data_IF_889977943659
#
_entry.id   IF_889977943659
#
_cell.length_a   1.000
_cell.length_b   1.000
_cell.length_c   1.000
_cell.angle_alpha   90.00
_cell.angle_beta   90.00
_cell.angle_gamma   90.00
#
_symmetry.space_group_name_H-M   'P 1'
#
loop_
_entity.id
_entity.type
_entity.pdbx_description
1 polymer ?
#
# COMPACT_ATOMS: atom_id res chain seq x y z
N UNK A 1 28.47 -6.87 47.23
CA UNK A 1 27.78 -7.81 46.24
C UNK A 1 26.78 -7.14 45.22
N UNK A 2 27.40 -6.84 44.12
CA UNK A 2 26.80 -6.57 42.69
C UNK A 2 26.07 -7.34 41.81
N UNK A 3 25.04 -6.36 41.76
CA UNK A 3 23.77 -6.61 40.88
C UNK A 3 24.19 -6.26 39.39
N UNK A 4 24.05 -7.02 38.74
CA UNK A 4 24.50 -7.28 37.03
C UNK A 4 22.83 -7.15 36.40
N UNK A 5 22.64 -5.72 35.75
CA UNK A 5 21.42 -5.62 35.27
C UNK A 5 21.99 -6.41 34.08
N UNK A 6 21.49 -7.74 33.29
CA UNK A 6 21.66 -8.21 32.03
C UNK A 6 20.12 -6.85 31.40
N UNK A 7 20.90 -6.23 30.44
CA UNK A 7 19.86 -5.63 29.45
C UNK A 7 19.60 -6.77 28.27
N UNK A 8 18.44 -7.29 28.04
CA UNK A 8 17.69 -7.66 27.62
C UNK A 8 17.92 -7.26 25.89
N UNK A 9 18.83 -7.71 25.01
CA UNK A 9 18.41 -7.35 23.86
C UNK A 9 17.48 -7.33 23.01
N UNK A 10 16.08 -7.11 22.95
CA UNK A 10 15.27 -6.84 21.91
C UNK A 10 16.05 -6.70 20.48
N UNK A 11 15.65 -8.05 19.72
CA UNK A 11 15.82 -7.90 18.61
C UNK A 11 15.15 -7.31 17.65
N UNK A 12 15.23 -5.74 17.19
CA UNK A 12 13.97 -4.78 16.05
C UNK A 12 14.08 -5.20 14.70
N UNK A 13 14.04 -6.67 14.99
CA UNK A 13 14.26 -7.77 13.11
C UNK A 13 12.67 -7.25 12.41
N UNK A 14 11.78 -6.52 13.07
CA UNK A 14 10.73 -6.09 11.61
C UNK A 14 10.43 -4.77 11.66
N UNK A 15 10.20 -4.69 10.30
CA UNK A 15 9.58 -3.33 9.71
C UNK A 15 9.78 -2.48 8.89
N UNK A 16 10.74 -1.63 8.17
CA UNK A 16 11.08 -0.74 7.80
C UNK A 16 10.56 -1.40 6.03
N UNK A 17 9.58 -1.00 6.17
CA UNK A 17 8.64 -0.82 4.71
C UNK A 17 7.85 0.61 4.73
N UNK A 18 8.66 1.82 3.87
CA UNK A 18 8.02 2.92 3.59
C UNK A 18 7.52 2.38 2.42
N UNK A 19 5.96 2.58 2.21
CA UNK A 19 5.21 2.88 0.89
C UNK A 19 5.50 4.33 0.39
N UNK A 20 5.48 4.79 -0.89
CA UNK A 20 5.62 5.66 -1.36
C UNK A 20 4.51 6.71 -0.67
N UNK A 21 4.37 7.65 -0.78
CA UNK A 21 3.62 8.96 0.05
C UNK A 21 2.70 9.37 -1.38
N UNK A 22 1.71 9.42 -1.92
CA UNK A 22 0.99 9.97 -2.57
C UNK A 22 0.46 11.42 -2.65
N UNK A 23 0.44 11.92 -0.89
CA UNK A 23 0.13 13.39 -0.85
C UNK A 23 1.68 14.12 -1.18
N UNK A 24 2.88 13.19 -1.17
CA UNK A 24 3.71 14.34 -0.99
C UNK A 24 3.95 14.75 -2.33
N UNK A 25 3.75 14.13 -3.31
CA UNK A 25 3.80 14.29 -4.69
C UNK A 25 3.09 15.79 -5.02
N UNK A 26 1.94 16.02 -4.23
CA UNK A 26 1.39 17.25 -4.19
C UNK A 26 1.76 18.92 -3.39
N UNK A 27 2.85 18.58 -2.56
CA UNK A 27 3.51 19.60 -1.58
C UNK A 27 4.86 19.98 -2.57
N UNK A 28 5.41 18.93 -2.84
CA UNK A 28 7.36 18.88 -3.29
C UNK A 28 7.21 19.62 -4.53
N UNK A 29 6.18 19.94 -5.39
CA UNK A 29 5.89 20.21 -6.81
C UNK A 29 6.01 22.37 -6.69
N UNK A 30 6.10 22.67 -5.34
CA UNK A 30 5.89 23.79 -5.39
C UNK A 30 7.29 24.85 -4.65
N UNK A 31 8.14 24.34 -3.82
CA UNK A 31 9.52 24.07 -3.23
C UNK A 31 10.95 23.90 -3.90
N UNK A 32 10.22 22.97 -4.91
CA UNK A 32 11.44 22.51 -5.64
C UNK A 32 11.68 23.28 -7.13
N UNK A 33 11.11 23.99 -7.68
CA UNK A 33 10.67 24.64 -8.77
C UNK A 33 11.80 26.06 -8.68
N UNK A 34 12.16 26.56 -7.91
CA UNK A 34 12.66 27.86 -7.41
C UNK A 34 14.50 27.60 -7.36
N UNK A 35 15.01 26.70 -7.02
CA UNK A 35 16.44 26.31 -6.69
C UNK A 35 17.06 26.05 -8.38
N UNK A 36 16.23 25.19 -9.23
CA UNK A 36 16.77 24.60 -10.33
C UNK A 36 16.98 25.58 -11.84
N UNK A 37 16.61 26.51 -11.46
CA UNK A 37 16.72 27.66 -12.89
C UNK A 37 17.95 28.38 -13.00
N UNK A 38 19.03 28.04 -12.21
CA UNK A 38 20.35 29.14 -12.76
C UNK A 38 21.54 27.91 -13.26
N UNK A 39 21.57 27.23 -13.63
CA UNK A 39 23.12 26.46 -14.58
C UNK A 39 22.48 25.75 -15.21
N UNK A 40 21.98 26.26 -16.39
CA UNK A 40 22.21 25.07 -17.71
C UNK A 40 22.21 25.89 -18.93
N UNK A 41 23.15 26.54 -19.11
CA UNK A 41 23.89 27.22 -20.34
C UNK A 41 24.39 26.25 -21.31
N UNK A 42 24.25 25.62 -22.15
CA UNK A 42 25.01 24.97 -22.92
C UNK A 42 25.82 23.92 -22.77
N UNK A 43 24.95 22.68 -23.12
CA UNK A 43 25.97 21.51 -23.91
C UNK A 43 24.77 20.90 -25.12
N UNK A 44 24.80 21.58 -26.20
CA UNK A 44 24.20 20.90 -27.71
C UNK A 44 24.64 19.53 -27.70
N UNK A 45 24.05 18.33 -26.89
CA UNK A 45 24.29 17.01 -27.35
C UNK A 45 24.33 16.63 -28.69
N UNK A 46 24.71 15.37 -29.38
CA UNK A 46 24.41 15.38 -30.42
C UNK A 46 23.04 14.41 -30.72
N UNK A 47 22.71 15.00 -31.79
CA UNK A 47 20.94 14.13 -32.35
C UNK A 47 21.86 12.88 -32.80
N UNK A 48 21.61 11.94 -31.94
CA UNK A 48 22.29 10.35 -32.17
C UNK A 48 21.72 9.56 -30.81
N UNK A 49 20.98 8.63 -31.05
CA UNK A 49 20.34 7.26 -30.15
C UNK A 49 19.92 7.91 -28.69
N UNK A 50 19.52 9.01 -28.43
CA UNK A 50 18.45 9.48 -27.65
C UNK A 50 17.02 8.59 -27.18
N UNK A 51 17.17 7.20 -26.44
CA UNK A 51 16.35 6.35 -26.12
C UNK A 51 15.06 7.06 -26.17
N UNK A 52 13.81 6.72 -26.90
CA UNK A 52 12.20 7.42 -26.15
C UNK A 52 11.92 7.59 -25.11
N UNK A 53 11.21 8.17 -24.47
CA UNK A 53 10.45 7.62 -23.28
C UNK A 53 9.42 6.60 -23.14
N UNK A 54 8.92 6.20 -24.07
CA UNK A 54 8.25 4.54 -24.58
C UNK A 54 9.65 3.70 -24.33
N UNK A 55 10.71 3.47 -24.69
CA UNK A 55 11.59 2.67 -24.63
C UNK A 55 11.98 2.27 -23.50
N UNK A 56 12.33 4.06 -23.22
CA UNK A 56 12.55 3.77 -21.38
C UNK A 56 11.21 3.12 -20.40
N UNK A 57 10.43 3.39 -20.83
CA UNK A 57 9.55 2.59 -20.04
C UNK A 57 9.22 0.85 -20.46
N UNK A 58 9.37 0.63 -21.60
CA UNK A 58 9.20 -0.50 -21.89
C UNK A 58 10.49 -1.02 -21.50
N UNK A 59 11.92 -0.39 -21.43
CA UNK A 59 13.23 -1.14 -20.82
C UNK A 59 12.81 -1.20 -19.29
N UNK A 60 12.70 -0.08 -18.74
CA UNK A 60 12.27 -0.44 -16.77
C UNK A 60 11.31 -1.06 -16.23
N UNK A 61 9.97 -1.53 -16.85
CA UNK A 61 9.16 -2.21 -16.55
C UNK A 61 9.48 -3.78 -17.01
N UNK A 62 10.51 -4.39 -18.06
CA UNK A 62 10.94 -5.68 -18.55
C UNK A 62 12.22 -5.48 -17.34
N UNK A 63 13.34 -4.97 -17.23
CA UNK A 63 14.17 -5.19 -16.17
C UNK A 63 13.72 -5.01 -14.17
N UNK A 64 12.67 -4.51 -14.15
CA UNK A 64 12.27 -3.76 -12.98
C UNK A 64 11.21 -3.76 -12.20
N UNK A 65 10.19 -4.06 -13.00
CA UNK A 65 8.36 -4.07 -12.25
C UNK A 65 8.83 -5.75 -12.34
N UNK A 66 8.44 -6.05 -10.81
CA UNK A 66 8.52 -6.83 -9.83
C UNK A 66 7.17 -8.09 -11.15
N UNK A 67 5.88 -7.87 -11.02
CA UNK A 67 4.96 -8.35 -11.35
C UNK A 67 5.26 -8.61 -12.96
N UNK A 68 6.47 -8.17 -13.52
CA UNK A 68 6.08 -8.28 -14.72
C UNK A 68 6.58 -10.07 -15.58
N UNK A 69 7.32 -10.48 -14.96
CA UNK A 69 7.49 -12.58 -15.16
C UNK A 69 6.06 -12.76 -14.91
N UNK A 70 5.27 -12.46 -13.82
CA UNK A 70 3.47 -13.15 -13.60
C UNK A 70 2.79 -12.18 -14.32
N UNK A 71 2.56 -11.34 -15.04
CA UNK A 71 1.46 -10.43 -15.88
C UNK A 71 1.68 -10.98 -17.11
N UNK A 72 3.09 -11.17 -16.98
CA UNK A 72 3.41 -11.49 -19.14
C UNK A 72 3.55 -13.11 -19.17
N UNK A 73 3.17 -14.02 -17.89
CA UNK A 73 3.60 -15.54 -18.54
C UNK A 73 2.30 -15.97 -19.24
N UNK A 74 2.41 -16.68 -20.25
CA UNK A 74 1.21 -17.13 -21.24
C UNK A 74 0.41 -16.23 -21.81
N UNK A 75 1.15 -14.70 -22.21
CA UNK A 75 0.42 -13.37 -22.66
C UNK A 75 1.67 -12.88 -23.59
N UNK A 76 2.79 -13.42 -23.73
CA UNK A 76 4.18 -13.08 -24.44
C UNK A 76 3.49 -12.57 -25.81
N UNK A 77 2.83 -13.41 -26.61
CA UNK A 77 2.72 -12.78 -27.80
C UNK A 77 1.52 -11.42 -27.64
N UNK A 78 0.91 -11.60 -26.81
CA UNK A 78 -0.12 -10.25 -26.86
C UNK A 78 1.07 -9.17 -26.38
N UNK A 79 1.80 -9.23 -25.62
CA UNK A 79 2.45 -7.98 -24.87
C UNK A 79 3.44 -7.81 -25.96
N UNK A 80 3.83 -8.68 -27.01
CA UNK A 80 4.83 -8.14 -28.31
C UNK A 80 4.16 -7.34 -29.36
N UNK A 81 3.25 -7.86 -29.41
CA UNK A 81 1.65 -7.13 -30.27
C UNK A 81 1.49 -5.74 -29.62
N UNK A 82 1.15 -5.71 -28.39
CA UNK A 82 1.08 -4.09 -27.78
C UNK A 82 2.43 -3.40 -27.74
N UNK A 83 3.61 -3.65 -27.78
CA UNK A 83 4.85 -2.70 -27.61
C UNK A 83 4.69 -2.25 -29.21
N UNK A 84 4.90 -3.04 -30.49
CA UNK A 84 5.03 -3.46 -31.90
C UNK A 84 3.88 -2.39 -32.32
N UNK A 85 2.70 -2.58 -31.88
CA UNK A 85 1.72 -1.36 -32.61
C UNK A 85 1.69 0.21 -31.76
N UNK A 86 1.62 0.40 -30.30
CA UNK A 86 1.85 1.35 -29.91
C UNK A 86 3.70 1.89 -30.08
N UNK A 87 4.53 1.67 -30.99
CA UNK A 87 5.52 2.06 -31.17
C UNK A 87 5.43 2.68 -32.88
N UNK A 88 4.48 1.83 -33.56
CA UNK A 88 4.09 2.42 -34.68
C UNK A 88 3.13 3.16 -34.53
N UNK A 89 2.33 3.64 -33.76
CA UNK A 89 1.32 4.34 -33.65
C UNK A 89 1.76 5.85 -32.71
N UNK A 90 2.85 6.15 -32.43
CA UNK A 90 3.75 6.84 -32.08
C UNK A 90 4.51 7.74 -32.98
N UNK A 91 5.33 6.46 -33.91
CA UNK A 91 5.35 6.98 -35.00
C UNK A 91 4.45 7.38 -36.06
N UNK A 92 3.38 7.11 -36.07
CA UNK A 92 2.18 7.91 -36.55
C UNK A 92 1.42 9.01 -35.86
N UNK A 93 2.44 10.15 -35.27
CA UNK A 93 1.44 11.26 -34.21
C UNK A 93 1.02 10.79 -32.95
N UNK A 94 0.64 9.58 -32.66
CA UNK A 94 -0.04 9.05 -31.09
C UNK A 94 1.18 9.98 -29.94
N UNK A 95 0.42 10.94 -29.02
CA UNK A 95 0.93 11.28 -27.91
C UNK A 95 1.81 9.97 -27.19
N UNK A 96 3.25 10.41 -26.92
CA UNK A 96 4.10 9.21 -26.25
C UNK A 96 3.35 9.28 -24.92
N UNK A 97 2.85 9.79 -24.21
CA UNK A 97 2.71 9.87 -22.88
C UNK A 97 1.12 8.96 -22.59
N UNK A 98 0.48 9.37 -23.78
CA UNK A 98 -1.26 8.55 -23.77
C UNK A 98 -0.66 6.87 -24.02
N UNK A 99 0.41 6.61 -25.21
CA UNK A 99 0.80 5.26 -25.79
C UNK A 99 1.40 5.00 -24.46
N UNK A 100 2.36 5.35 -23.29
CA UNK A 100 2.97 4.81 -22.05
C UNK A 100 2.05 4.44 -20.96
N UNK A 101 0.53 5.47 -21.02
CA UNK A 101 -0.26 5.37 -20.01
C UNK A 101 -1.04 3.81 -20.28
N UNK A 102 -1.43 3.32 -21.77
CA UNK A 102 -2.21 2.33 -22.54
C UNK A 102 -1.10 1.08 -22.17
N UNK A 103 0.24 1.41 -22.50
CA UNK A 103 1.25 0.46 -22.18
C UNK A 103 1.25 -0.09 -20.55
N UNK A 104 1.46 0.82 -19.39
CA UNK A 104 1.24 0.24 -18.22
C UNK A 104 0.11 0.07 -17.91
N UNK A 105 -1.44 0.61 -18.26
CA UNK A 105 -2.55 0.17 -17.75
C UNK A 105 -2.53 -1.83 -18.39
N UNK A 106 -1.83 -1.57 -19.53
CA UNK A 106 -1.93 -2.98 -19.97
C UNK A 106 -1.61 -4.40 -18.44
N UNK A 107 -0.66 -3.68 -17.88
CA UNK A 107 -0.35 -4.91 -16.82
C UNK A 107 -1.69 -5.13 -15.70
N UNK A 108 -2.57 -4.20 -15.85
CA UNK A 108 -3.87 -4.09 -14.61
C UNK A 108 -3.22 -3.92 -13.12
N UNK A 109 -2.05 -3.16 -13.07
CA UNK A 109 -1.69 -3.47 -11.98
C UNK A 109 -1.82 -2.11 -11.03
N UNK A 110 -2.55 -1.39 -9.84
CA UNK A 110 -2.48 -0.13 -9.53
C UNK A 110 -1.52 0.40 -9.07
N UNK A 111 -0.42 -0.13 -8.65
CA UNK A 111 0.83 0.41 -8.32
C UNK A 111 1.96 1.03 -9.21
N UNK A 112 2.05 -0.11 -10.57
CA UNK A 112 1.97 0.68 -11.83
C UNK A 112 1.38 1.22 -12.67
N UNK A 113 2.04 2.72 -12.76
CA UNK A 113 1.05 3.38 -13.02
C UNK A 113 1.88 4.94 -13.49
N UNK A 114 0.83 5.58 -14.20
CA UNK A 114 1.60 6.87 -14.99
C UNK A 114 0.16 7.78 -14.33
N UNK A 115 0.17 8.88 -14.97
CA UNK A 115 -1.32 9.50 -15.11
C UNK A 115 -1.96 8.89 -16.81
N UNK A 116 -3.31 8.63 -16.62
CA UNK A 116 -3.95 8.13 -17.67
C UNK A 116 -3.93 6.53 -17.52
N UNK A 117 -3.22 6.36 -16.95
CA UNK A 117 -3.41 4.39 -16.68
C UNK A 117 -4.30 3.77 -15.95
N UNK A 118 -4.77 3.97 -15.73
CA UNK A 118 -5.82 4.26 -14.85
C UNK A 118 -7.14 3.41 -16.18
N UNK A 119 -7.25 4.73 -17.17
CA UNK A 119 -8.12 4.52 -17.82
C UNK A 119 -8.11 2.77 -19.06
N UNK A 120 -7.48 2.41 -19.03
CA UNK A 120 -6.24 1.66 -19.95
C UNK A 120 -6.95 0.29 -19.38
N UNK A 121 -7.04 -0.10 -17.37
CA UNK A 121 -6.81 -1.03 -16.75
C UNK A 121 -8.28 -1.55 -17.03
N UNK A 122 -8.23 -3.22 -16.92
CA UNK A 122 -9.70 -3.73 -16.78
C UNK A 122 -10.26 -3.09 -16.00
N UNK A 123 -12.07 -3.60 -15.77
CA UNK A 123 -12.85 -3.00 -14.97
C UNK A 123 -13.03 -3.86 -14.30
N UNK A 124 -12.97 -3.20 -13.07
CA UNK A 124 -12.97 -4.73 -12.08
C UNK A 124 -14.52 -4.78 -12.01
N UNK A 125 -15.11 -6.74 -12.13
CA UNK A 125 -16.34 -7.04 -11.96
C UNK A 125 -16.75 -7.14 -10.55
N UNK A 126 -16.01 -6.46 -9.42
CA UNK A 126 -16.92 -6.45 -8.41
C UNK A 126 -16.96 -5.15 -7.58
N UNK A 127 -16.89 -4.02 -8.05
CA UNK A 127 -16.98 -2.74 -7.82
C UNK A 127 -17.96 -2.17 -8.54
N UNK A 128 -18.75 -1.26 -7.86
CA UNK A 128 -19.93 -0.27 -8.46
C UNK A 128 -19.38 0.49 -9.26
N UNK A 129 -19.04 0.87 -10.07
CA UNK A 129 -18.63 2.22 -11.56
C UNK A 129 -18.67 3.67 -10.92
N UNK A 130 -19.54 3.80 -10.05
CA UNK A 130 -20.00 5.13 -9.51
C UNK A 130 -18.70 5.16 -8.24
N UNK A 131 -18.83 3.93 -7.76
CA UNK A 131 -17.75 3.98 -5.96
C UNK A 131 -16.61 5.40 -6.74
N UNK A 132 -15.69 5.30 -7.02
CA UNK A 132 -14.45 5.96 -7.44
C UNK A 132 -15.56 7.47 -7.24
N UNK A 133 -16.73 7.79 -8.53
CA UNK A 133 -17.12 9.28 -8.33
C UNK A 133 -17.59 9.40 -6.75
N UNK A 134 -18.40 8.77 -6.02
CA UNK A 134 -19.12 8.89 -4.79
C UNK A 134 -17.84 9.06 -3.56
N UNK A 135 -16.51 8.45 -3.71
CA UNK A 135 -15.60 8.28 -2.99
C UNK A 135 -14.65 9.83 -2.74
N UNK A 136 -14.49 10.66 -4.20
CA UNK A 136 -14.12 11.86 -4.09
C UNK A 136 -15.23 12.65 -3.63
N UNK A 137 -16.17 12.68 -3.26
CA UNK A 137 -17.13 13.48 -2.24
C UNK A 137 -16.82 13.26 -1.04
N UNK A 138 -16.02 12.04 -0.56
CA UNK A 138 -15.84 11.64 0.96
C UNK A 138 -14.28 11.84 1.11
N UNK A 139 -14.04 12.84 2.53
CA UNK A 139 -12.75 13.04 2.71
C UNK A 139 -13.18 12.94 3.66
N UNK A 140 -12.52 11.69 4.18
CA UNK A 140 -12.52 11.20 5.61
C UNK A 140 -11.21 11.65 6.54
N UNK A 141 -11.73 12.13 7.37
CA UNK A 141 -10.74 12.81 8.37
C UNK A 141 -10.10 11.92 9.75
N UNK A 142 -8.96 11.95 10.02
CA UNK A 142 -8.49 11.10 11.11
C UNK A 142 -9.25 11.66 12.30
N UNK A 143 -10.25 10.88 12.87
CA UNK A 143 -11.23 11.28 14.34
C UNK A 143 -10.85 9.74 14.73
N UNK A 144 -10.99 10.40 16.28
CA UNK A 144 -11.92 9.32 17.26
C UNK A 144 -12.61 9.98 18.25
N UNK A 145 -13.32 9.10 18.80
CA UNK A 145 -14.71 9.09 19.74
C UNK A 145 -15.91 7.79 20.42
N UNK A 146 -16.49 8.72 21.38
CA UNK A 146 -17.39 7.84 21.84
C UNK A 146 -18.58 7.17 20.89
N UNK A 147 -19.14 6.22 20.36
CA UNK A 147 -19.42 5.85 19.69
C UNK A 147 -21.09 5.56 20.36
N UNK A 148 -20.85 4.94 21.31
CA UNK A 148 -21.57 4.86 22.38
C UNK A 148 -21.13 4.38 24.14
N UNK A 149 -21.82 3.74 25.62
CA UNK A 149 -21.53 3.94 25.93
C UNK A 149 -19.87 2.79 26.12
N UNK A 150 -19.95 1.57 25.37
CA UNK A 150 -19.28 0.08 25.01
C UNK A 150 -18.72 0.23 24.19
N UNK A 151 -18.83 1.40 22.86
CA UNK A 151 -18.01 1.17 21.54
C UNK A 151 -17.29 2.82 21.31
N UNK A 152 -16.53 2.78 21.09
CA UNK A 152 -15.49 3.66 20.59
C UNK A 152 -14.85 3.61 19.01
N UNK A 153 -14.89 4.72 18.53
CA UNK A 153 -14.50 4.55 16.99
C UNK A 153 -13.22 5.26 16.78
N UNK A 154 -12.05 4.68 15.73
CA UNK A 154 -10.83 5.54 16.09
C UNK A 154 -10.76 5.46 13.90
N UNK A 155 -11.23 6.38 13.46
CA UNK A 155 -11.12 6.67 11.95
C UNK A 155 -9.97 6.49 11.45
N UNK A 156 -9.31 5.63 10.42
CA UNK A 156 -7.89 6.09 10.13
C UNK A 156 -7.55 5.86 8.47
N UNK A 157 -7.91 6.83 8.47
CA UNK A 157 -8.04 7.35 6.87
C UNK A 157 -7.02 7.28 5.65
N UNK A 158 -5.42 6.99 6.09
CA UNK A 158 -3.93 7.18 5.70
C UNK A 158 -3.03 6.82 6.84
N UNK A 159 -2.52 6.10 5.84
CA UNK A 159 -0.91 5.73 6.01
C UNK A 159 -0.11 6.05 6.01
N UNK A 160 -0.37 7.41 5.02
CA UNK A 160 0.67 8.59 4.57
C UNK A 160 0.35 9.87 5.61
N UNK A 161 1.30 9.49 6.38
CA UNK A 161 1.56 9.92 8.22
C UNK A 161 2.58 10.50 8.45
N UNK A 162 2.84 11.69 8.46
CA UNK A 162 4.14 12.16 9.61
C UNK A 162 4.57 11.43 10.70
N UNK A 163 5.38 11.43 11.14
CA UNK A 163 6.21 11.05 12.86
C UNK A 163 5.07 12.11 13.50
N UNK A 164 4.83 12.89 13.88
CA UNK A 164 3.92 13.88 14.66
C UNK A 164 2.34 13.34 14.44
N UNK A 165 1.96 12.99 13.28
CA UNK A 165 0.82 12.31 12.81
C UNK A 165 0.64 11.26 13.38
N UNK A 166 1.33 10.10 13.47
CA UNK A 166 1.93 9.40 14.24
C UNK A 166 1.87 9.12 15.50
N UNK A 167 1.66 9.93 15.98
CA UNK A 167 1.78 10.22 17.47
C UNK A 167 0.81 10.64 17.97
N UNK A 168 -0.10 11.18 17.23
CA UNK A 168 -1.56 11.66 17.23
C UNK A 168 -2.54 10.41 17.31
N UNK A 169 -1.91 9.06 16.57
CA UNK A 169 -3.03 7.64 16.32
C UNK A 169 -2.33 7.31 17.40
N UNK A 170 -1.03 7.30 18.07
CA UNK A 170 -0.74 6.52 19.69
C UNK A 170 -1.33 7.28 20.51
N UNK A 171 -1.50 8.38 20.55
CA UNK A 171 -2.35 9.69 21.43
C UNK A 171 -4.01 9.34 21.53
N UNK A 172 -4.60 8.80 19.93
CA UNK A 172 -5.97 7.98 20.35
C UNK A 172 -6.09 7.08 20.67
N UNK A 173 -5.16 5.72 20.76
CA UNK A 173 -5.38 4.91 21.06
C UNK A 173 -4.90 5.01 22.67
N UNK A 174 -4.07 5.62 23.17
CA UNK A 174 -3.86 5.57 24.96
C UNK A 174 -5.56 6.04 25.11
N UNK A 175 -6.04 7.13 24.55
CA UNK A 175 -8.10 7.41 24.92
C UNK A 175 -8.31 6.82 24.60
N UNK A 176 -8.49 5.69 23.99
CA UNK A 176 -9.26 4.77 23.63
C UNK A 176 -8.99 3.88 24.69
N UNK A 177 -7.99 3.28 25.40
CA UNK A 177 -7.83 2.57 26.45
C UNK A 177 -7.85 3.27 28.00
N UNK A 178 -8.36 4.65 28.00
CA UNK A 178 -8.97 5.34 28.76
C UNK A 178 -10.67 5.19 29.08
N UNK A 179 -11.25 5.52 28.01
CA UNK A 179 -12.58 5.42 27.86
C UNK A 179 -13.13 4.60 28.38
N UNK A 180 -13.01 3.49 28.89
CA UNK A 180 -13.83 2.11 29.34
C UNK A 180 -14.59 1.24 28.77
N UNK A 181 -14.87 1.96 27.13
CA UNK A 181 -14.90 0.80 26.29
C UNK A 181 -14.13 0.01 25.83
N UNK A 182 -15.48 -1.49 26.13
CA UNK A 182 -15.06 -2.78 25.69
C UNK A 182 -15.07 -2.89 23.83
N UNK A 183 -15.55 -2.30 23.37
CA UNK A 183 -15.43 -2.92 21.71
C UNK A 183 -15.04 -1.31 20.59
N UNK A 184 -13.77 -2.07 19.71
CA UNK A 184 -13.49 -0.95 18.89
C UNK A 184 -13.99 -1.29 17.39
N UNK A 185 -14.09 0.21 17.50
CA UNK A 185 -14.62 0.78 15.27
C UNK A 185 -13.28 0.80 15.08
N UNK A 186 -12.47 0.05 14.33
CA UNK A 186 -11.37 1.19 13.36
C UNK A 186 -11.94 1.16 12.17
N UNK A 187 -11.94 2.22 11.69
CA UNK A 187 -12.44 2.91 10.06
C UNK A 187 -11.64 3.01 9.36
N UNK A 188 -10.92 2.43 8.67
CA UNK A 188 -10.35 2.54 7.38
C UNK A 188 -10.58 2.86 5.66
N UNK A 189 -12.20 3.43 5.96
CA UNK A 189 -12.61 3.46 4.51
C UNK A 189 -11.81 4.67 3.84
N UNK A 190 -11.18 4.78 2.20
CA UNK A 190 -10.53 5.83 1.93
C UNK A 190 -9.19 5.71 1.94
N UNK A 191 -8.47 4.64 3.07
CA UNK A 191 -7.30 4.44 3.12
C UNK A 191 -6.56 3.88 1.82
N UNK A 192 -5.67 4.32 1.10
CA UNK A 192 -4.62 4.12 -0.05
C UNK A 192 -3.65 3.90 0.42
N UNK A 193 -3.38 3.52 1.35
CA UNK A 193 -1.84 2.91 2.21
C UNK A 193 -1.08 4.20 2.59
N UNK A 194 0.14 3.75 1.85
CA UNK A 194 1.43 4.67 2.94
C UNK A 194 2.81 3.74 3.46
N UNK A 195 2.70 4.11 4.68
CA UNK A 195 3.86 3.26 5.84
C UNK A 195 3.22 2.32 6.75
N UNK A 196 3.43 1.40 7.11
CA UNK A 196 3.05 0.21 7.37
C UNK A 196 3.51 0.82 9.23
N UNK A 197 4.20 1.52 9.67
CA UNK A 197 4.90 2.25 10.56
C UNK A 197 3.38 2.78 11.65
N UNK A 198 2.23 3.43 10.09
CA UNK A 198 1.68 4.69 10.33
C UNK A 198 0.49 3.73 11.56
N UNK A 199 0.07 2.20 10.67
CA UNK A 199 -1.19 1.20 11.85
C UNK A 199 -0.34 1.04 12.94
N UNK A 200 1.02 0.38 12.95
CA UNK A 200 1.58 -0.68 13.86
C UNK A 200 0.78 -0.17 15.71
N UNK A 201 0.91 0.60 15.55
CA UNK A 201 -0.28 1.24 16.95
C UNK A 201 -1.27 1.01 17.12
N UNK A 202 -2.59 0.40 15.70
CA UNK A 202 -3.60 0.24 15.95
C UNK A 202 -3.69 -1.63 15.79
N UNK A 203 -2.68 -2.01 15.11
CA UNK A 203 -2.48 -3.67 15.04
C UNK A 203 -1.79 -4.06 16.40
N UNK A 204 -0.79 -3.58 17.12
CA UNK A 204 -0.44 -3.66 18.62
C UNK A 204 -2.16 -3.89 19.44
N UNK A 205 -2.64 -3.38 18.90
CA UNK A 205 -4.42 -2.66 19.56
C UNK A 205 -4.99 -3.77 19.72
N UNK A 206 -4.70 -4.68 18.60
CA UNK A 206 -6.05 -5.83 18.07
C UNK A 206 -5.47 -7.14 17.96
N UNK A 207 -3.88 -6.90 17.95
CA UNK A 207 -3.56 -8.28 18.42
C UNK A 207 -3.60 -9.32 19.51
N UNK A 208 -4.01 -10.13 19.60
CA UNK A 208 -4.29 -11.63 20.30
C UNK A 208 -3.65 -12.47 20.49
N UNK A 209 -2.73 -12.79 19.35
CA UNK A 209 -1.85 -13.99 19.15
C UNK A 209 -0.93 -13.98 18.01
N UNK A 210 0.26 -14.27 18.24
CA UNK A 210 1.29 -15.08 17.38
C UNK A 210 0.93 -15.22 16.15
N UNK A 211 0.56 -14.34 14.98
CA UNK A 211 0.47 -14.57 13.49
C UNK A 211 1.82 -14.48 12.40
N UNK A 212 1.39 -15.05 11.26
CA UNK A 212 2.34 -15.39 10.73
C UNK A 212 1.78 -14.61 9.05
N UNK A 213 2.83 -13.75 8.01
CA UNK A 213 1.75 -13.31 7.09
C UNK A 213 3.05 -13.74 5.89
N UNK A 214 3.05 -13.32 4.86
CA UNK A 214 3.42 -13.92 3.48
C UNK A 214 4.45 -12.45 3.03
N UNK A 215 6.08 -12.90 3.29
CA UNK A 215 6.49 -11.42 3.05
C UNK A 215 6.69 -11.36 1.90
N UNK A 216 7.53 -9.93 1.57
CA UNK A 216 7.92 -9.28 0.08
C UNK A 216 9.01 -10.17 -0.10
N UNK A 217 9.30 -10.02 -1.55
CA UNK A 217 10.60 -10.48 -2.37
C UNK A 217 11.12 -9.28 -3.20
N UNK A 218 12.31 -9.27 -3.59
CA UNK A 218 12.37 -8.36 -4.19
C UNK A 218 12.89 -9.05 -5.86
N UNK A 219 12.22 -8.18 -7.10
CA UNK A 219 13.11 -8.45 -8.49
C UNK A 219 14.07 -8.05 -8.45
N UNK A 220 15.19 -8.48 -8.43
CA UNK A 220 16.83 -7.36 -8.78
C UNK A 220 16.96 -7.10 -9.51
N UNK A 221 17.13 -5.60 -9.14
CA UNK A 221 17.68 -4.97 -10.63
C UNK A 221 18.12 -3.06 -10.04
N UNK A 222 18.86 -2.47 -10.66
CA UNK A 222 19.33 -1.54 -10.12
C UNK A 222 18.43 -0.37 -9.34
N UNK A 223 17.24 -0.29 -10.02
CA UNK A 223 16.33 0.56 -8.99
C UNK A 223 16.00 -0.49 -7.63
N UNK A 224 15.69 -1.35 -7.95
CA UNK A 224 15.43 -2.23 -6.88
C UNK A 224 16.52 -2.40 -5.71
N UNK A 225 17.97 -2.24 -6.20
CA UNK A 225 19.17 -2.02 -5.18
C UNK A 225 19.36 -0.55 -4.54
N UNK A 226 18.97 0.68 -5.54
CA UNK A 226 18.56 1.88 -5.39
C UNK A 226 17.50 1.82 -4.48
N UNK A 227 16.67 1.81 -3.95
CA UNK A 227 15.32 1.47 -3.26
C UNK A 227 16.01 0.87 -1.89
N UNK A 228 17.15 -0.15 -1.43
CA UNK A 228 16.68 -0.63 -0.28
C UNK A 228 18.08 -0.01 0.12
N UNK A 229 18.88 0.82 -0.64
CA UNK A 229 20.04 1.82 -0.23
C UNK A 229 19.22 2.97 0.18
N UNK A 230 18.10 3.37 -0.27
CA UNK A 230 17.87 4.88 0.21
C UNK A 230 16.54 4.46 1.53
N UNK A 231 16.04 3.24 1.81
CA UNK A 231 15.06 3.09 2.46
C UNK A 231 15.68 2.14 3.89
N UNK A 232 16.54 1.51 3.49
CA UNK A 232 17.23 0.95 4.69
C UNK A 232 19.01 0.59 4.98
N UNK A 233 19.45 1.60 3.44
CA UNK A 233 21.18 1.31 3.80
C UNK A 233 21.69 2.06 4.87
N UNK A 234 21.37 2.68 5.73
CA UNK A 234 21.78 3.07 7.09
C UNK A 234 21.65 1.82 7.72
N UNK A 235 20.66 0.46 7.94
CA UNK A 235 20.64 -0.28 9.42
C UNK A 235 21.75 -1.16 8.73
N UNK A 236 22.09 -2.32 9.32
CA UNK A 236 23.42 -3.53 8.80
C UNK A 236 22.51 -4.25 8.09
N UNK A 237 21.15 -4.53 8.48
CA UNK A 237 20.29 -5.55 7.63
C UNK A 237 20.24 -5.12 6.21
N UNK A 238 19.89 -3.61 6.05
CA UNK A 238 20.11 -3.02 4.34
C UNK A 238 21.38 -3.32 3.74
N UNK A 239 22.12 -3.21 4.60
CA UNK A 239 23.47 -3.46 3.58
C UNK A 239 23.55 -4.47 3.53
N UNK A 240 23.60 -5.77 4.20
CA UNK A 240 23.56 -6.87 3.79
C UNK A 240 22.33 -7.06 2.59
N UNK A 241 21.30 -6.82 2.63
CA UNK A 241 20.47 -7.03 1.51
C UNK A 241 21.04 -6.44 0.25
N UNK A 242 21.25 -5.34 0.26
CA UNK A 242 21.97 -5.01 -0.67
C UNK A 242 23.28 -5.79 -1.14
N UNK A 243 24.00 -5.97 -0.78
CA UNK A 243 25.15 -7.27 -0.48
C UNK A 243 24.60 -8.47 -1.48
N UNK A 244 23.57 -8.83 -0.89
CA UNK A 244 23.03 -9.91 -0.87
C UNK A 244 22.19 -9.51 -2.66
N UNK A 245 21.84 -9.04 -2.99
CA UNK A 245 20.85 -8.44 -4.36
C UNK A 245 21.85 -7.73 -5.46
N UNK A 246 23.29 -7.35 -5.26
CA UNK A 246 24.45 -7.36 -5.81
C UNK A 246 25.15 -8.71 -6.36
N UNK A 247 24.69 -9.69 -5.82
CA UNK A 247 25.63 -10.80 -6.06
C UNK A 247 24.31 -12.10 -6.45
N UNK A 248 23.14 -11.03 -6.79
CA UNK A 248 22.15 -11.99 -7.35
C UNK A 248 21.89 -11.80 -8.96
N UNK A 249 21.33 -12.45 -9.80
CA UNK A 249 21.35 -12.42 -11.33
C UNK A 249 20.14 -11.46 -11.51
N UNK A 250 20.45 -9.97 -12.35
CA UNK A 250 19.47 -9.31 -12.53
C UNK A 250 18.12 -10.08 -12.85
N UNK A 251 17.02 -9.05 -12.80
CA UNK A 251 15.44 -9.94 -12.96
C UNK A 251 15.07 -10.97 -12.68
N UNK A 252 16.40 -12.05 -11.63
CA UNK A 252 15.93 -12.62 -10.52
C UNK A 252 15.25 -12.44 -9.33
N UNK A 253 14.10 -13.17 -8.30
CA UNK A 253 13.98 -12.61 -7.09
C UNK A 253 15.02 -12.77 -6.23
N UNK A 254 15.28 -12.28 -5.46
CA UNK A 254 15.92 -12.24 -4.07
C UNK A 254 15.32 -13.05 -2.63
N UNK A 255 16.07 -14.20 -2.68
CA UNK A 255 15.85 -15.15 -1.88
C UNK A 255 15.77 -15.26 -0.04
N UNK A 256 14.69 -14.69 0.24
CA UNK A 256 14.48 -14.03 1.48
C UNK A 256 13.33 -15.34 2.27
N UNK A 257 13.18 -14.80 3.22
CA UNK A 257 11.91 -16.21 4.30
C UNK A 257 11.15 -15.71 3.41
N UNK A 258 10.06 -16.46 3.39
CA UNK A 258 8.75 -16.74 2.60
C UNK A 258 7.87 -16.15 3.48
N UNK A 259 7.97 -16.25 4.76
CA UNK A 259 6.93 -15.63 5.74
C UNK A 259 7.64 -14.74 6.62
N UNK A 260 7.18 -13.77 7.79
CA UNK A 260 7.34 -13.30 8.56
C UNK A 260 6.24 -13.34 10.11
N UNK A 261 6.69 -12.97 11.16
CA UNK A 261 6.14 -13.64 12.44
C UNK A 261 5.45 -11.98 12.66
N UNK A 262 4.38 -12.16 13.36
CA UNK A 262 3.41 -10.93 13.83
C UNK A 262 3.41 -11.04 15.15
N UNK A 263 3.87 -10.66 15.80
CA UNK A 263 4.64 -10.86 17.19
C UNK A 263 4.79 -9.51 18.34
N UNK A 264 4.04 -9.36 19.27
CA UNK A 264 4.27 -8.41 20.58
C UNK A 264 4.42 -8.72 21.92
N UNK A 265 5.00 -8.37 22.35
CA UNK A 265 5.80 -9.04 24.13
C UNK A 265 4.00 -8.96 24.97
N UNK A 266 3.16 -8.02 24.84
CA UNK A 266 2.05 -8.26 25.41
C UNK A 266 0.60 -8.09 24.72
N UNK A 267 -0.71 -8.47 25.08
CA UNK A 267 -1.96 -8.48 24.37
C UNK A 267 -2.76 -7.48 25.43
N UNK A 268 -3.01 -6.93 24.82
CA UNK A 268 -3.70 -5.57 25.81
C UNK A 268 -4.88 -6.01 25.45
N UNK A 269 -5.82 -5.92 27.29
CA UNK A 269 -6.69 -6.14 27.41
C UNK A 269 -8.32 -6.05 26.89
N UNK A 270 -7.69 -4.44 26.59
CA UNK A 270 -9.18 -4.28 25.46
C UNK A 270 -8.64 -4.03 24.32
N UNK A 271 -9.37 -4.10 22.92
CA UNK A 271 -11.05 -4.41 22.94
C UNK A 271 -11.28 -5.95 23.60
N UNK A 272 -12.29 -6.07 23.92
CA UNK A 272 -12.78 -7.49 24.06
C UNK A 272 -13.18 -7.59 22.62
N UNK A 273 -14.01 -7.15 21.76
CA UNK A 273 -14.36 -7.25 20.14
C UNK A 273 -14.02 -5.74 19.52
N UNK A 274 -13.48 -5.79 18.38
CA UNK A 274 -13.18 -4.85 17.32
C UNK A 274 -13.89 -5.32 15.58
N UNK A 275 -13.84 -4.18 15.45
CA UNK A 275 -14.31 -4.36 13.63
C UNK A 275 -13.34 -3.40 13.36
N UNK A 276 -13.26 -3.88 11.91
CA UNK A 276 -12.08 -3.09 10.83
C UNK A 276 -13.12 -2.53 9.53
N UNK A 277 -13.53 -1.91 9.34
CA UNK A 277 -14.75 -1.47 8.67
C UNK A 277 -13.67 -0.84 7.63
N UNK A 278 -13.52 -1.65 6.02
CA UNK A 278 -12.88 -1.41 4.90
C UNK A 278 -13.98 -1.12 3.92
N UNK A 279 -13.22 -0.33 2.41
CA UNK A 279 -14.22 -0.40 1.39
C UNK A 279 -13.22 -0.74 0.15
N UNK A 280 -14.02 -0.22 -0.97
CA UNK A 280 -13.12 -0.82 -2.13
C UNK A 280 -11.63 0.52 -2.36
N UNK A 281 -11.68 1.46 -1.60
CA UNK A 281 -10.33 2.34 -2.00
C UNK A 281 -9.28 1.97 -0.93
N UNK A 282 -9.29 0.83 0.12
CA UNK A 282 -8.28 0.48 0.76
C UNK A 282 -7.25 -0.41 -0.02
N UNK A 283 -6.39 0.34 0.05
CA UNK A 283 -5.19 -0.23 -0.62
C UNK A 283 -3.75 -0.14 0.23
N UNK A 284 -2.95 -1.16 -0.63
CA UNK A 284 -1.50 -1.27 -0.49
C UNK A 284 -1.32 -1.58 1.03
N UNK A 285 -0.69 -0.75 2.42
CA UNK A 285 -0.43 -0.49 3.43
C UNK A 285 -1.59 -0.69 4.55
N UNK A 286 -2.80 -0.18 3.84
CA UNK A 286 -4.38 -0.82 4.15
C UNK A 286 -4.51 -2.14 4.24
N UNK A 287 -4.41 -2.98 3.07
CA UNK A 287 -4.80 -4.14 2.81
C UNK A 287 -3.65 -4.76 3.68
N UNK A 288 -2.53 -4.31 4.05
CA UNK A 288 -1.42 -5.37 4.91
C UNK A 288 -1.67 -5.09 6.48
N UNK A 289 -2.37 -3.98 6.39
CA UNK A 289 -3.39 -4.24 8.07
C UNK A 289 -4.34 -4.96 8.02
N UNK A 290 -5.35 -4.98 6.95
CA UNK A 290 -6.15 -6.43 6.60
C UNK A 290 -5.62 -7.77 6.93
N UNK A 291 -4.51 -8.18 6.44
CA UNK A 291 -4.26 -9.04 6.25
C UNK A 291 -3.57 -9.55 7.44
N UNK A 292 -2.24 -8.58 8.23
CA UNK A 292 -1.80 -8.64 9.57
C UNK A 292 -2.91 -8.71 10.91
N UNK A 293 -4.22 -8.17 10.57
CA UNK A 293 -5.25 -8.63 11.48
C UNK A 293 -5.39 -9.70 11.78
N UNK A 294 -6.07 -10.29 9.84
CA UNK A 294 -6.87 -11.56 10.50
C UNK A 294 -5.55 -12.43 11.00
N UNK A 295 -3.91 -12.76 10.24
CA UNK A 295 -3.23 -13.54 10.79
C UNK A 295 -3.08 -13.27 12.26
N UNK A 296 -3.41 -12.28 13.54
CA UNK A 296 -3.02 -12.41 14.68
C UNK A 296 -4.20 -11.79 15.49
N UNK A 297 -5.18 -11.71 14.66
CA UNK A 297 -6.29 -11.07 15.78
C UNK A 297 -7.83 -12.05 15.65
N UNK A 298 -8.03 -13.08 16.97
CA UNK A 298 -9.29 -13.67 16.53
C UNK A 298 -10.38 -12.70 17.19
N UNK A 299 -10.54 -11.84 17.48
CA UNK A 299 -10.87 -10.82 18.23
C UNK A 299 -11.68 -9.43 17.48
N UNK A 300 -11.47 -9.39 16.53
CA UNK A 300 -11.61 -8.41 14.87
C UNK A 300 -12.51 -9.41 13.88
N UNK A 301 -13.03 -8.36 13.77
CA UNK A 301 -14.42 -8.70 12.24
C UNK A 301 -13.96 -7.84 11.02
N UNK A 302 -14.07 -8.21 10.07
CA UNK A 302 -13.57 -7.01 8.67
C UNK A 302 -14.75 -6.99 7.96
N UNK A 303 -15.16 -5.74 8.02
CA UNK A 303 -17.08 -5.35 7.38
C UNK A 303 -16.69 -4.55 6.48
N UNK A 304 -17.72 -4.40 5.47
CA UNK A 304 -17.33 -3.93 4.13
C UNK A 304 -18.42 -3.98 3.39
N UNK A 305 -19.02 -3.29 2.29
CA UNK A 305 -19.78 -3.63 1.11
C UNK A 305 -18.96 -4.53 0.14
N UNK A 306 -17.57 -4.01 -0.33
CA UNK A 306 -16.59 -4.13 -1.78
C UNK A 306 -15.40 -4.90 -1.11
N UNK A 307 -14.92 -5.59 -1.76
CA UNK A 307 -13.46 -6.31 -1.62
C UNK A 307 -12.72 -4.67 -1.41
N UNK A 308 -11.81 -4.63 -0.99
CA UNK A 308 -10.15 -3.69 -1.09
C UNK A 308 -9.61 -3.55 -2.40
N UNK A 309 -9.07 -2.65 -2.52
CA UNK A 309 -8.55 -2.81 -4.11
C UNK A 309 -7.66 -3.54 -4.81
N UNK A 310 -6.87 -4.17 -3.88
CA UNK A 310 -6.39 -5.82 -4.72
C UNK A 310 -5.27 -4.76 -5.40
N UNK A 311 -3.90 -4.21 -4.64
CA UNK A 311 -2.57 -3.78 -5.33
C UNK A 311 -1.60 -3.98 -4.45
N UNK A 312 -1.78 -4.82 -3.41
CA UNK A 312 -0.60 -4.77 -2.36
C UNK A 312 0.34 -5.93 -3.02
N UNK A 313 0.03 -7.05 -3.88
CA UNK A 313 1.12 -8.29 -4.36
C UNK A 313 2.26 -7.58 -4.85
N UNK A 314 1.98 -6.61 -5.33
CA UNK A 314 3.00 -5.62 -6.56
C UNK A 314 3.21 -4.48 -5.27
N UNK A 315 4.70 -3.88 -4.64
CA UNK A 315 4.27 -2.85 -4.00
C UNK A 315 5.97 -2.66 -3.61
N UNK A 316 6.96 -1.71 -2.47
CA UNK A 316 7.29 -0.68 -2.63
C UNK A 316 7.75 -0.49 -4.28
N UNK A 317 7.38 0.68 -4.29
CA UNK A 317 7.28 1.42 -5.10
C UNK A 317 8.26 2.16 -5.11
N UNK A 318 8.91 2.54 -6.93
CA UNK A 318 9.71 3.33 -6.90
C UNK A 318 9.20 4.42 -8.15
N UNK A 319 9.69 6.00 -8.09
CA UNK A 319 8.91 7.03 -9.00
C UNK A 319 9.97 7.64 -9.72
N UNK A 320 10.05 6.81 -11.23
CA UNK A 320 10.96 7.36 -12.22
C UNK A 320 10.39 8.24 -13.01
N UNK A 321 11.19 9.20 -13.21
CA UNK A 321 11.32 10.81 -13.94
C UNK A 321 11.17 10.52 -15.37
N UNK A 322 10.87 10.39 -16.71
CA UNK A 322 11.30 10.37 -18.05
C UNK A 322 12.27 11.51 -18.68
N UNK A 323 13.47 10.57 -19.09
CA UNK A 323 14.70 11.34 -19.33
C UNK A 323 14.79 12.77 -20.74
N UNK A 324 13.26 12.92 -21.36
CA UNK A 324 13.09 13.60 -22.33
C UNK A 324 12.17 14.81 -21.68
N UNK A 325 11.45 14.22 -20.61
CA UNK A 325 10.23 15.18 -19.87
C UNK A 325 9.90 14.99 -18.43
N UNK A 326 11.53 15.89 -17.41
CA UNK A 326 11.32 15.24 -16.46
C UNK A 326 10.20 16.05 -15.40
N UNK A 327 9.53 16.60 -16.08
CA UNK A 327 7.98 16.55 -16.00
C UNK A 327 6.96 15.91 -15.68
N UNK A 328 7.29 14.52 -16.14
CA UNK A 328 6.47 13.15 -16.63
C UNK A 328 7.01 12.00 -15.97
N UNK A 329 6.34 11.34 -15.13
CA UNK A 329 6.84 10.05 -14.11
C UNK A 329 6.35 8.80 -14.62
N UNK A 330 6.76 7.77 -13.96
CA UNK A 330 6.25 6.47 -13.90
C UNK A 330 6.28 6.07 -12.21
N UNK A 331 5.36 5.25 -11.95
CA UNK A 331 5.86 4.57 -10.34
C UNK A 331 5.90 3.04 -10.96
N UNK A 332 6.82 2.33 -10.13
CA UNK A 332 7.27 0.69 -10.91
C UNK A 332 7.03 0.52 -9.27
N UNK A 333 6.68 -0.46 -9.14
CA UNK A 333 7.02 -1.69 -7.83
C UNK A 333 7.92 -2.65 -8.32
N UNK A 334 9.00 -2.74 -7.22
CA UNK A 334 10.14 -3.10 -7.04
C UNK A 334 10.00 -4.82 -6.30
N UNK A 335 8.78 -5.15 -6.03
CA UNK A 335 8.62 -6.29 -5.18
C UNK A 335 7.14 -6.66 -5.45
N UNK A 336 7.60 -8.09 -4.91
CA UNK A 336 6.03 -9.34 -4.91
C UNK A 336 6.49 -10.02 -3.59
N UNK A 337 4.74 -10.15 -3.29
CA UNK A 337 4.40 -10.90 -2.64
C UNK A 337 4.47 -12.53 -2.85
N UNK A 338 5.02 -12.89 -1.48
CA UNK A 338 5.22 -14.96 -1.77
C UNK A 338 3.48 -15.24 -1.98
N UNK A 339 2.30 -14.61 -1.64
CA UNK A 339 1.05 -15.26 -1.60
C UNK A 339 0.98 -15.06 -3.54
N UNK A 340 1.65 -14.56 -4.43
CA UNK A 340 1.26 -15.09 -5.89
C UNK A 340 2.30 -16.06 -5.73
N UNK A 341 3.07 -16.58 -6.03
CA UNK A 341 4.04 -17.72 -6.52
C UNK A 341 3.14 -19.03 -5.54
N UNK A 342 2.17 -18.67 -4.03
CA UNK A 342 1.44 -19.82 -3.51
C UNK A 342 0.17 -19.56 -4.13
N UNK A 343 -0.12 -18.79 -4.95
CA UNK A 343 -1.85 -18.66 -5.53
C UNK A 343 -2.59 -18.76 -4.84
N UNK A 344 -2.38 -17.40 -3.34
CA UNK A 344 -3.02 -16.82 -2.29
C UNK A 344 -2.60 -15.24 -2.73
N UNK A 345 -3.03 -14.97 -3.92
CA UNK A 345 -2.93 -13.53 -4.35
C UNK A 345 -3.57 -12.68 -4.20
N UNK A 346 -4.02 -11.66 -3.72
CA UNK A 346 -5.18 -10.42 -3.47
C UNK A 346 -4.80 -9.57 -5.08
N UNK A 347 -4.35 -9.53 -5.77
CA UNK A 347 -4.48 -8.22 -7.12
C UNK A 347 -5.62 -8.31 -7.98
N UNK A 348 -6.28 -7.46 -8.32
CA UNK A 348 -7.28 -7.28 -8.96
C UNK A 348 -8.32 -7.73 -7.78
N UNK A 349 -8.51 -8.18 -7.17
CA UNK A 349 -9.40 -9.24 -6.39
C UNK A 349 -9.75 -8.59 -5.11
N UNK A 350 -8.44 -8.36 -4.33
CA UNK A 350 -8.57 -7.18 -3.06
C UNK A 350 -9.09 -8.29 -2.07
N UNK A 351 -9.48 -7.80 -1.23
CA UNK A 351 -9.87 -8.66 0.25
C UNK A 351 -11.26 -8.79 0.36
N UNK A 352 -12.19 -9.65 0.82
CA UNK A 352 -13.16 -9.21 0.72
C UNK A 352 -13.71 -9.45 2.55
N UNK A 353 -14.85 -8.47 2.76
CA UNK A 353 -15.27 -8.39 4.34
C UNK A 353 -15.45 -9.84 4.77
N UNK A 354 -15.74 -9.81 5.91
CA UNK A 354 -15.56 -10.96 6.49
C UNK A 354 -17.52 -11.22 6.52
N UNK A 355 -17.73 -9.65 7.12
CA UNK A 355 -19.51 -8.98 7.15
C UNK A 355 -19.79 -8.27 6.13
N UNK A 356 -21.06 -8.24 5.20
CA UNK A 356 -21.11 -7.44 4.37
C UNK A 356 -22.31 -6.72 5.06
N UNK A 357 -21.80 -5.28 5.05
CA UNK A 357 -22.70 -3.85 5.62
C UNK A 357 -24.54 -3.78 4.49
N UNK A 358 -25.52 -3.96 5.07
CA UNK A 358 -26.25 -4.21 4.36
C UNK A 358 -26.97 -2.87 4.10
N UNK A 359 -26.61 -1.71 4.50
CA UNK A 359 -26.67 -0.58 4.57
C UNK A 359 -26.33 0.05 2.75
N UNK A 360 -26.78 1.03 2.93
CA UNK A 360 -26.37 2.12 1.65
C UNK A 360 -24.78 2.64 1.89
N UNK A 361 -24.43 3.06 0.53
CA UNK A 361 -23.05 3.96 0.96
C UNK A 361 -23.75 5.22 2.15
N UNK A 362 -23.08 5.69 3.01
CA UNK A 362 -23.07 6.84 3.53
C UNK A 362 -22.97 7.82 2.95
N UNK A 363 -24.23 9.42 2.85
CA UNK A 363 -23.80 10.79 1.63
C UNK A 363 -22.88 10.95 2.26
N UNK A 364 -22.28 11.16 3.48
CA UNK A 364 -20.95 11.98 3.90
C UNK A 364 -20.01 10.85 4.72
N UNK A 365 -18.93 11.10 4.85
CA UNK A 365 -18.05 10.73 5.70
C UNK A 365 -16.82 11.62 5.95
N UNK A 366 -16.30 12.18 6.51
CA UNK A 366 -15.14 13.36 6.80
C UNK A 366 -15.19 13.07 8.29
N UNK A 367 -15.69 13.81 9.40
CA UNK A 367 -15.31 13.57 10.47
C UNK A 367 -16.64 13.51 11.43
N UNK A 368 -17.70 12.69 10.61
CA UNK A 368 -18.95 12.01 11.37
C UNK A 368 -18.91 10.71 12.03
N UNK A 369 -19.73 10.26 12.88
CA UNK A 369 -20.65 8.85 13.23
C UNK A 369 -20.95 8.73 12.06
N UNK A 370 -21.19 7.72 11.47
CA UNK A 370 -22.00 7.44 10.24
C UNK A 370 -22.93 6.22 10.00
N UNK A 371 -24.20 5.89 9.72
CA UNK A 371 -25.12 5.00 10.26
C UNK A 371 -24.09 3.61 10.01
N UNK A 372 -23.00 3.32 9.06
CA UNK A 372 -22.44 2.06 8.50
C UNK A 372 -21.29 1.64 10.28
N UNK A 373 -20.85 2.60 11.05
CA UNK A 373 -20.51 2.89 12.14
C UNK A 373 -21.81 2.72 13.07
N UNK A 374 -22.15 3.27 13.18
CA UNK A 374 -23.72 2.67 14.14
C UNK A 374 -24.03 0.99 14.51
N UNK A 375 -24.20 0.92 12.83
CA UNK A 375 -24.58 -0.50 12.89
C UNK A 375 -24.21 -1.81 13.00
N UNK A 376 -22.09 -1.62 12.60
CA UNK A 376 -21.27 -2.11 13.52
C UNK A 376 -21.20 -2.52 14.77
N UNK A 377 -21.60 -1.08 15.05
CA UNK A 377 -21.02 -0.88 16.24
C UNK A 377 -22.56 -1.79 17.07
N UNK A 378 -23.52 -1.98 16.59
CA UNK A 378 -24.95 -2.34 17.26
C UNK A 378 -24.50 -3.91 16.63
N UNK A 379 -23.89 -4.29 15.66
CA UNK A 379 -23.38 -5.67 15.23
C UNK A 379 -22.62 -6.30 16.16
N UNK A 380 -21.49 -5.77 16.68
CA UNK A 380 -20.27 -5.72 17.60
C UNK A 380 -21.28 -6.50 18.88
N UNK A 381 -22.06 -5.74 19.76
CA UNK A 381 -22.79 -6.46 20.70
C UNK A 381 -23.93 -7.28 20.76
N UNK A 382 -24.12 -7.96 19.15
CA UNK A 382 -25.15 -8.72 19.21
C UNK A 382 -24.54 -10.51 19.37
N UNK A 383 -23.12 -10.26 19.04
CA UNK A 383 -22.66 -11.70 19.15
C UNK A 383 -22.24 -12.18 20.64
N UNK A 384 -22.45 -11.22 21.16
CA UNK A 384 -22.31 -11.44 22.53
C UNK A 384 -23.60 -12.34 23.58
N UNK A 385 -24.73 -12.30 22.64
CA UNK A 385 -26.01 -12.71 23.24
C UNK A 385 -25.81 -14.45 22.79
N UNK A 386 -25.32 -14.39 22.09
CA UNK A 386 -25.23 -16.26 21.24
C UNK A 386 -24.08 -16.75 21.52
N UNK A 387 -23.30 -16.43 22.41
CA UNK A 387 -22.02 -17.11 23.33
C UNK A 387 -22.72 -17.49 24.69
N UNK A 388 -23.54 -17.38 24.76
CA UNK A 388 -24.21 -18.02 25.97
C UNK A 388 -25.37 -18.62 25.81
#
# INVERSE_FOLDING_TARGET
TGITLRSGRTDPGSRFIRTCPMKTLLRMSLAAAAVLCLLSAGAQTPAGDAVSDFDYAVDVVERAYAGYPDKTAGREAEYAALKARLQSEISGDRDVYDAIAEYLGWFDDSHLQTPGAEAYRAKSLRRDTDYAGRMKRYDPQFMHCHVDEDTYLIRFPSCDLTDAEIAGVRAAVAVYRASGCENLVVDIRGNMGGSDNAYEPLLKLLYDHEGTEDAMEYRVSDIAIAHVREFAGNTERGRRKVACMERTPAGEFLEEGKTYRIRYDSVSPVPRRAALIVDGRVASSGEQLVLEVRASSCRTTVYGQDNTLGCLDYSNCEILYFPRDTTRWMIVPVTRSNRIPAGRGIDREGIAPDVRIPLPLPRTLTDNVDPWVEWVAGDLKKTEKNVK
#
